data_IF_969700359451
#
_entry.id   IF_969700359451
#
_cell.length_a   1.000
_cell.length_b   1.000
_cell.length_c   1.000
_cell.angle_alpha   90.00
_cell.angle_beta   90.00
_cell.angle_gamma   90.00
#
_symmetry.space_group_name_H-M   'P 1'
#
loop_
_entity.id
_entity.type
_entity.pdbx_description
1 polymer ?
#
# COMPACT_ATOMS: atom_id res chain seq x y z
N UNK A 1 -6.66 -10.75 -9.41
CA UNK A 1 -5.79 -9.37 -10.06
C UNK A 1 -7.19 -8.43 -9.65
N UNK A 2 -7.08 -7.82 -8.72
CA UNK A 2 -8.46 -7.11 -8.72
C UNK A 2 -8.28 -5.43 -9.24
N UNK A 3 -9.32 -4.94 -9.85
CA UNK A 3 -9.33 -3.94 -10.29
C UNK A 3 -9.78 -2.76 -9.23
N UNK A 4 -8.63 -1.56 -9.85
CA UNK A 4 -8.80 -0.58 -8.77
C UNK A 4 -9.53 0.40 -9.35
N UNK A 5 -10.71 1.23 -8.64
CA UNK A 5 -11.68 2.36 -9.45
C UNK A 5 -11.14 3.23 -8.85
N UNK A 6 -10.52 3.66 -7.55
CA UNK A 6 -9.91 5.28 -7.05
C UNK A 6 -8.80 4.58 -6.52
N UNK A 7 -7.97 5.88 -6.42
CA UNK A 7 -6.78 5.58 -5.40
C UNK A 7 -7.50 6.86 -4.54
N UNK A 8 -6.62 6.86 -2.97
CA UNK A 8 -6.61 7.84 -2.28
C UNK A 8 -5.22 8.09 -1.71
N UNK A 9 -4.34 8.99 -1.73
CA UNK A 9 -3.02 9.11 -1.39
C UNK A 9 -3.16 10.86 -0.11
N UNK A 10 -3.20 10.15 1.22
CA UNK A 10 -3.35 10.78 2.18
C UNK A 10 -1.87 11.15 2.84
N UNK A 11 -1.23 12.31 3.06
CA UNK A 11 0.38 12.21 3.45
C UNK A 11 0.24 13.57 4.62
N UNK A 12 0.36 13.22 5.88
CA UNK A 12 0.51 14.41 6.70
C UNK A 12 1.49 14.38 7.19
N UNK A 13 1.40 15.15 8.42
CA UNK A 13 3.19 14.95 9.43
C UNK A 13 3.19 13.93 10.32
N UNK A 14 2.54 13.22 10.27
CA UNK A 14 1.77 12.15 11.42
C UNK A 14 1.64 10.66 10.25
N UNK A 15 1.22 11.13 9.27
CA UNK A 15 1.21 9.15 8.98
C UNK A 15 0.86 9.70 7.66
N UNK A 16 1.66 8.33 6.56
CA UNK A 16 1.57 8.09 4.45
C UNK A 16 0.46 7.09 4.82
N UNK A 17 -0.14 7.52 4.00
CA UNK A 17 -1.67 6.60 3.30
C UNK A 17 -1.71 6.41 1.77
N UNK A 18 -1.84 5.14 1.45
CA UNK A 18 -1.75 4.94 0.07
C UNK A 18 -3.37 3.89 0.01
N UNK A 19 -4.21 4.47 -0.50
CA UNK A 19 -5.97 3.48 -0.38
C UNK A 19 -5.92 2.90 -1.59
N UNK A 20 -6.14 1.89 -1.85
CA UNK A 20 -6.94 1.47 -3.47
C UNK A 20 -8.12 0.92 -3.19
N UNK A 21 -9.54 1.54 -3.54
CA UNK A 21 -10.56 1.15 -3.63
C UNK A 21 -10.59 0.21 -4.90
N UNK A 22 -11.29 -1.11 -4.36
CA UNK A 22 -10.91 -2.54 -5.59
C UNK A 22 -13.18 -2.51 -5.10
N UNK A 23 -13.19 -2.79 -6.85
CA UNK A 23 -14.55 -2.86 -6.61
C UNK A 23 -14.87 -4.63 -6.53
N UNK A 24 -15.52 -5.12 -5.85
CA UNK A 24 -16.41 -6.76 -5.77
C UNK A 24 -17.31 -7.16 -6.31
N UNK A 25 -18.20 -5.77 -7.49
CA UNK A 25 -19.24 -5.66 -7.66
C UNK A 25 -20.62 -5.41 -6.58
N UNK A 26 -21.74 -5.39 -6.90
CA UNK A 26 -22.94 -5.11 -6.37
C UNK A 26 -22.97 -3.77 -5.27
N UNK A 27 -21.73 -3.00 -6.05
CA UNK A 27 -21.41 -1.57 -5.16
C UNK A 27 -20.85 -1.51 -4.15
N UNK A 28 -20.38 -2.91 -3.96
CA UNK A 28 -19.22 -2.79 -2.52
C UNK A 28 -17.59 -2.91 -2.92
N UNK A 29 -16.99 -2.00 -1.84
CA UNK A 29 -15.72 -1.78 -2.57
C UNK A 29 -15.38 -2.09 -0.88
N UNK A 30 -14.16 -3.00 -1.39
CA UNK A 30 -12.97 -3.52 -0.38
C UNK A 30 -11.66 -2.39 -0.47
N UNK A 31 -11.28 -2.16 0.49
CA UNK A 31 -10.01 -1.44 0.79
C UNK A 31 -8.77 -1.99 0.33
N UNK A 32 -7.67 -1.88 -0.10
CA UNK A 32 -6.31 -2.40 0.28
C UNK A 32 -5.24 -1.03 0.74
N UNK A 33 -4.96 -0.61 2.13
CA UNK A 33 -4.34 0.15 2.62
C UNK A 33 -3.18 -0.01 3.08
N UNK A 34 -2.25 0.85 2.16
CA UNK A 34 -0.74 0.77 2.94
C UNK A 34 -0.56 2.15 3.68
N UNK A 35 -0.07 1.62 4.75
CA UNK A 35 -0.16 2.82 6.15
C UNK A 35 1.33 2.98 6.81
N UNK A 36 1.75 4.11 7.14
CA UNK A 36 3.16 4.31 7.55
C UNK A 36 2.61 5.55 8.34
N UNK A 37 2.65 5.22 9.86
CA UNK A 37 3.10 6.04 10.87
C UNK A 37 4.50 6.74 10.82
N UNK A 38 4.16 8.42 10.97
CA UNK A 38 5.36 8.85 11.09
C UNK A 38 5.96 9.17 12.48
N UNK A 39 5.12 9.69 13.04
CA UNK A 39 5.28 10.39 14.75
C UNK A 39 5.20 8.47 16.07
N UNK A 40 6.13 8.99 16.27
CA UNK A 40 6.17 7.87 17.28
C UNK A 40 7.16 6.40 16.71
N UNK A 41 7.22 6.50 15.47
CA UNK A 41 7.50 4.92 14.96
C UNK A 41 8.62 4.20 15.20
N UNK A 42 9.80 5.53 15.41
CA UNK A 42 11.22 5.12 15.93
C UNK A 42 10.96 4.92 17.65
N UNK A 43 9.83 4.49 18.29
CA UNK A 43 9.52 4.04 19.49
C UNK A 43 9.48 2.86 19.56
N UNK A 44 9.00 2.57 18.70
CA UNK A 44 8.28 0.72 18.49
C UNK A 44 9.51 0.14 18.20
N UNK A 45 8.92 -1.25 18.49
CA UNK A 45 9.85 -2.08 18.28
C UNK A 45 9.86 -2.64 16.89
N UNK A 46 11.12 -3.07 16.51
CA UNK A 46 12.20 -3.00 14.91
C UNK A 46 10.77 -3.63 13.86
N UNK A 47 10.27 -4.62 14.08
CA UNK A 47 9.17 -5.31 13.49
C UNK A 47 7.77 -4.81 13.15
N UNK A 48 7.36 -4.00 14.30
CA UNK A 48 6.31 -3.49 14.25
C UNK A 48 6.57 -1.86 13.29
N UNK A 49 7.74 -1.88 13.02
CA UNK A 49 8.23 -0.38 12.22
C UNK A 49 8.03 -0.40 10.62
N UNK A 50 7.52 0.63 10.12
CA UNK A 50 7.47 0.55 8.39
C UNK A 50 6.22 0.34 8.04
N UNK A 51 5.86 0.38 6.79
CA UNK A 51 4.64 0.67 5.64
C UNK A 51 3.68 -0.86 5.73
N UNK A 52 3.15 -0.48 7.22
CA UNK A 52 1.76 -1.66 6.83
C UNK A 52 0.71 -1.88 6.02
N UNK A 53 0.23 -3.13 5.64
CA UNK A 53 -0.64 -3.34 4.73
C UNK A 53 -1.61 -4.37 5.17
N UNK A 54 -2.97 -3.50 4.93
CA UNK A 54 -4.10 -3.77 5.61
C UNK A 54 -5.23 -4.34 4.46
N UNK A 55 -5.85 -5.38 4.57
CA UNK A 55 -6.70 -5.38 3.44
C UNK A 55 -8.49 -5.50 3.68
N UNK A 56 -9.81 -5.09 3.73
CA UNK A 56 -10.62 -4.81 4.16
C UNK A 56 -11.37 -6.60 4.29
N UNK A 57 -12.01 -6.89 4.91
CA UNK A 57 -12.60 -8.38 5.13
C UNK A 57 -11.39 -9.61 5.44
N UNK A 58 -9.87 -9.10 5.32
CA UNK A 58 -9.22 -9.78 5.35
C UNK A 58 -8.34 -10.48 7.34
N UNK A 59 -8.43 -11.97 7.41
CA UNK A 59 -8.19 -12.05 8.58
C UNK A 59 -6.55 -12.57 8.55
N UNK A 60 -5.89 -11.64 8.81
CA UNK A 60 -4.54 -11.25 8.85
C UNK A 60 -3.67 -11.89 10.49
N UNK A 61 -3.42 -12.69 10.84
CA UNK A 61 -2.84 -13.12 11.96
C UNK A 61 -1.73 -11.75 12.60
N UNK A 62 -2.01 -11.01 13.58
CA UNK A 62 -1.01 -10.09 14.01
C UNK A 62 -0.98 -8.78 12.81
N UNK A 63 -2.12 -7.46 12.43
CA UNK A 63 -2.12 -6.92 11.22
C UNK A 63 -1.01 -6.09 11.66
N UNK A 64 -1.07 -5.71 12.66
CA UNK A 64 0.23 -4.64 12.66
C UNK A 64 1.54 -4.83 12.44
N UNK A 65 2.04 -6.62 12.23
CA UNK A 65 3.20 -7.06 11.96
C UNK A 65 3.35 -7.10 10.91
N UNK A 66 2.21 -7.35 9.86
CA UNK A 66 1.70 -7.13 7.90
C UNK A 66 2.55 -6.07 7.42
N UNK A 67 4.04 -5.92 7.58
CA UNK A 67 4.28 -5.00 6.70
C UNK A 67 4.78 -5.41 5.26
N UNK A 68 4.72 -4.32 4.76
CA UNK A 68 5.45 -4.52 3.40
C UNK A 68 6.87 -4.88 3.01
N UNK A 69 7.10 -5.76 2.28
CA UNK A 69 8.20 -6.10 2.19
C UNK A 69 8.55 -6.22 0.43
N UNK A 70 7.87 -5.63 -0.32
CA UNK A 70 8.18 -5.59 -2.06
C UNK A 70 6.60 -4.87 -2.29
N UNK A 71 7.22 -3.76 -3.48
CA UNK A 71 6.29 -3.25 -4.58
C UNK A 71 7.07 -3.40 -5.84
N UNK A 72 6.47 -4.08 -6.59
CA UNK A 72 6.65 -4.10 -8.26
C UNK A 72 5.32 -3.38 -8.74
N UNK A 73 6.04 -2.75 -9.89
CA UNK A 73 5.06 -2.02 -10.54
C UNK A 73 5.81 -2.15 -12.19
N UNK A 74 4.63 -2.65 -13.14
CA UNK A 74 4.85 -3.32 -14.20
C UNK A 74 3.72 -2.45 -15.19
N UNK A 75 3.83 -1.38 -15.84
CA UNK A 75 2.82 -1.03 -16.86
C UNK A 75 1.75 -0.25 -15.84
N UNK A 76 0.45 -0.74 -15.77
CA UNK A 76 -0.59 -0.63 -15.02
C UNK A 76 -0.87 -1.56 -14.08
N UNK A 77 0.20 -2.09 -13.66
CA UNK A 77 -0.25 -3.32 -12.83
C UNK A 77 1.18 -3.42 -11.75
N UNK A 78 0.53 -3.40 -10.65
CA UNK A 78 1.09 -3.26 -9.10
C UNK A 78 1.08 -4.78 -8.28
N UNK A 79 2.10 -4.96 -7.90
CA UNK A 79 2.19 -6.23 -7.25
C UNK A 79 2.96 -5.53 -5.75
N UNK A 80 2.21 -6.29 -4.66
CA UNK A 80 2.05 -5.86 -2.92
C UNK A 80 2.80 -7.19 -2.84
N UNK A 81 3.62 -7.51 -2.14
CA UNK A 81 4.30 -8.30 -0.97
C UNK A 81 4.50 -7.68 0.40
N UNK A 82 3.29 -8.27 1.31
CA UNK A 82 3.79 -7.75 2.72
C UNK A 82 4.22 -9.51 3.64
N UNK A 83 4.81 -9.53 4.82
CA UNK A 83 4.70 -10.18 5.37
C UNK A 83 3.77 -11.36 5.79
N UNK A 84 2.84 -11.51 5.66
CA UNK A 84 1.30 -12.04 5.96
C UNK A 84 0.26 -12.23 4.47
N UNK A 85 0.74 -11.46 3.66
CA UNK A 85 -0.60 -10.60 2.16
C UNK A 85 0.58 -10.66 0.88
N UNK A 86 -0.18 -11.41 0.15
CA UNK A 86 0.36 -10.34 -1.91
C UNK A 86 -1.03 -9.98 -1.73
N UNK A 87 -1.05 -8.79 -2.78
CA UNK A 87 -1.76 -8.58 -3.38
C UNK A 87 -1.55 -8.16 -4.78
N UNK A 88 -2.03 -8.40 -6.13
CA UNK A 88 -2.13 -8.19 -7.43
C UNK A 88 -3.25 -7.47 -8.06
N UNK A 89 -3.15 -5.92 -8.13
CA UNK A 89 -3.69 -4.83 -8.07
C UNK A 89 -3.73 -4.27 -10.15
N UNK A 90 -4.68 -3.88 -10.45
CA UNK A 90 -4.64 -3.17 -11.94
C UNK A 90 -5.37 -1.98 -11.67
N UNK A 91 -4.40 -1.01 -11.89
CA UNK A 91 -4.37 -0.04 -11.92
C UNK A 91 -5.40 1.07 -13.15
N UNK A 92 -5.84 -0.14 -14.41
CA UNK A 92 -6.22 0.12 -16.00
C UNK A 92 -6.73 1.30 -16.06
N UNK A 93 -7.74 1.81 -14.81
CA UNK A 93 -9.18 2.65 -15.01
C UNK A 93 -8.30 3.99 -14.28
N UNK A 94 -7.08 3.84 -13.75
CA UNK A 94 -6.45 5.11 -13.14
C UNK A 94 -5.55 5.85 -14.01
N UNK A 95 -5.15 7.21 -13.63
CA UNK A 95 -5.25 7.88 -14.90
C UNK A 95 -3.30 8.16 -14.39
N UNK A 96 -2.59 7.86 -15.63
CA UNK A 96 -0.72 7.92 -15.36
C UNK A 96 -0.31 8.79 -14.12
N UNK A 97 -1.26 10.12 -14.56
CA UNK A 97 -0.66 11.34 -13.41
C UNK A 97 -1.13 11.15 -11.73
N UNK A 98 -2.37 10.27 -11.18
CA UNK A 98 -2.08 9.34 -10.48
C UNK A 98 -1.02 8.44 -10.07
N UNK A 99 -1.00 7.76 -11.16
CA UNK A 99 0.06 6.37 -10.57
C UNK A 99 1.51 6.89 -10.49
N UNK A 100 1.58 8.21 -11.45
CA UNK A 100 3.11 9.14 -11.06
C UNK A 100 3.06 9.46 -9.39
N UNK A 101 2.04 9.86 -8.90
CA UNK A 101 1.53 10.58 -7.45
C UNK A 101 1.80 9.00 -6.50
N UNK A 102 1.58 8.13 -6.99
CA UNK A 102 1.50 6.90 -6.01
C UNK A 102 2.85 6.93 -5.87
N UNK A 103 4.10 6.43 -6.81
CA UNK A 103 5.43 6.32 -7.29
C UNK A 103 6.26 7.33 -6.11
N UNK A 104 5.61 8.59 -5.87
CA UNK A 104 6.49 9.63 -5.51
C UNK A 104 5.96 9.25 -3.68
N UNK A 105 4.21 8.90 -3.27
CA UNK A 105 4.38 8.59 -2.14
C UNK A 105 5.04 7.46 -1.25
N UNK A 106 4.75 6.04 -2.29
CA UNK A 106 6.10 4.83 -2.15
C UNK A 106 7.30 5.50 -2.03
N UNK A 107 7.93 6.17 -2.56
CA UNK A 107 9.32 6.72 -2.27
C UNK A 107 9.60 7.05 -1.06
N UNK A 108 8.48 7.71 -0.36
CA UNK A 108 8.69 8.57 0.82
C UNK A 108 7.62 7.53 2.29
N UNK A 109 7.23 6.30 1.64
CA UNK A 109 6.77 5.18 2.48
C UNK A 109 8.56 4.17 2.57
N UNK A 110 9.08 4.83 1.95
CA UNK A 110 10.48 4.00 1.48
C UNK A 110 11.79 4.72 2.23
N UNK A 111 11.34 5.61 2.65
CA UNK A 111 12.71 6.66 2.80
C UNK A 111 13.94 6.08 3.79
N UNK A 112 13.55 4.70 4.85
CA UNK A 112 14.71 4.10 4.93
C UNK A 112 14.99 2.88 4.51
N UNK A 113 14.37 2.53 3.15
CA UNK A 113 14.73 1.66 2.40
C UNK A 113 14.44 0.00 2.72
N UNK A 114 13.59 -0.05 3.76
CA UNK A 114 12.64 -1.31 4.47
C UNK A 114 12.10 -1.96 3.35
N UNK A 115 11.63 -1.64 2.50
CA UNK A 115 10.89 -2.81 1.30
C UNK A 115 11.76 -2.53 -0.34
N UNK A 116 11.60 -3.50 -1.01
CA UNK A 116 12.20 -3.02 -1.92
C UNK A 116 10.84 -2.50 -3.14
N UNK A 117 11.40 -1.62 -3.82
CA UNK A 117 10.67 -0.88 -4.95
C UNK A 117 11.34 -1.13 -6.00
N UNK A 118 10.62 -1.69 -7.51
CA UNK A 118 10.75 -1.61 -8.59
C UNK A 118 9.97 -1.36 -9.80
N UNK A 119 10.30 -0.86 -10.61
CA UNK A 119 9.50 0.05 -11.80
C UNK A 119 10.10 -0.49 -12.86
N UNK A 120 9.47 -1.14 -13.95
CA UNK A 120 9.73 -2.36 -15.05
C UNK A 120 9.03 -1.08 -16.48
#
# INVERSE_FOLDING_TARGET
MEVVSFIDIEETENDLMISFAIDIGDGYIETLLLHRQLIGEFALPEDERGTKVSHTGSDIPDEFLNRLESVEVDGSIISIKARFSSYQIDLQKISREEINQIYESLKRHNFDSQFKVQFT
#
